data_IF_140023786511
#
_entry.id   IF_140023786511
#
_cell.length_a   1.000
_cell.length_b   1.000
_cell.length_c   1.000
_cell.angle_alpha   90.00
_cell.angle_beta   90.00
_cell.angle_gamma   90.00
#
_symmetry.space_group_name_H-M   'P 1'
#
loop_
_entity.id
_entity.type
_entity.pdbx_description
1 polymer ?
#
# COMPACT_ATOMS: atom_id res chain seq x y z
N UNK A 1 -15.44 -20.92 3.85
CA UNK A 1 -14.51 -21.94 3.47
C UNK A 1 -13.36 -21.09 3.04
N UNK A 2 -13.38 -20.05 1.78
CA UNK A 2 -12.85 -19.33 1.25
C UNK A 2 -11.85 -18.06 2.37
N UNK A 3 -13.42 -17.56 3.55
CA UNK A 3 -12.71 -16.70 4.23
C UNK A 3 -11.67 -17.15 5.47
N UNK A 4 -11.48 -18.36 5.59
CA UNK A 4 -10.53 -18.99 6.69
C UNK A 4 -9.44 -19.71 6.16
N UNK A 5 -9.58 -19.68 5.20
CA UNK A 5 -7.93 -19.67 4.18
C UNK A 5 -6.91 -18.21 3.76
N UNK A 6 -7.82 -16.96 3.98
CA UNK A 6 -7.19 -15.68 4.00
C UNK A 6 -7.01 -15.49 5.11
N UNK A 7 -7.64 -15.43 6.11
CA UNK A 7 -7.28 -15.29 7.71
C UNK A 7 -6.54 -15.96 8.13
N UNK A 8 -6.02 -17.33 7.57
CA UNK A 8 -4.80 -18.56 8.25
C UNK A 8 -3.45 -18.14 7.53
N UNK A 9 -3.58 -17.56 5.74
CA UNK A 9 -2.39 -16.90 5.04
C UNK A 9 -1.82 -15.23 6.57
N UNK A 10 -2.76 -14.68 6.70
CA UNK A 10 -2.68 -13.11 7.04
C UNK A 10 -1.83 -13.38 8.53
N UNK A 11 -2.45 -14.67 8.90
CA UNK A 11 -2.02 -14.88 10.57
C UNK A 11 -0.43 -15.90 10.49
N UNK A 12 -0.10 -16.81 9.00
CA UNK A 12 1.12 -17.43 9.07
C UNK A 12 2.29 -15.88 8.87
N UNK A 13 1.94 -14.81 8.32
CA UNK A 13 2.63 -13.69 7.67
C UNK A 13 3.03 -13.15 8.91
N UNK A 14 1.94 -13.13 10.14
CA UNK A 14 2.19 -11.98 11.16
C UNK A 14 3.04 -12.85 12.30
N UNK A 15 2.98 -14.40 11.99
CA UNK A 15 3.48 -15.13 12.96
C UNK A 15 5.32 -15.30 12.62
N UNK A 16 4.83 -15.53 11.52
CA UNK A 16 6.78 -15.55 11.20
C UNK A 16 7.91 -14.31 11.68
N UNK A 17 7.30 -13.58 12.05
CA UNK A 17 7.75 -12.11 12.48
C UNK A 17 8.77 -11.54 11.15
N UNK A 18 7.88 -11.58 9.89
CA UNK A 18 8.23 -10.90 8.63
C UNK A 18 8.20 -9.31 8.84
N UNK A 19 7.34 -9.51 9.66
CA UNK A 19 6.64 -7.51 9.91
C UNK A 19 7.79 -7.29 10.89
N UNK A 20 7.76 -7.79 11.85
CA UNK A 20 9.38 -7.31 12.77
C UNK A 20 10.97 -7.14 11.74
N UNK A 21 11.03 -7.90 11.13
CA UNK A 21 12.46 -8.09 10.31
C UNK A 21 12.54 -7.01 9.19
N UNK A 22 11.14 -6.75 8.47
CA UNK A 22 10.58 -5.94 7.44
C UNK A 22 11.01 -4.31 8.03
N UNK A 23 9.97 -4.26 9.34
CA UNK A 23 10.00 -3.06 10.07
C UNK A 23 11.46 -2.43 10.86
N UNK A 24 12.22 -3.57 11.37
CA UNK A 24 13.67 -3.40 11.83
C UNK A 24 14.74 -3.10 10.52
N UNK A 25 14.58 -3.59 9.50
CA UNK A 25 15.48 -3.37 8.40
C UNK A 25 15.19 -2.33 7.75
N UNK A 26 14.03 -1.75 7.87
CA UNK A 26 13.70 -0.51 7.71
C UNK A 26 14.00 0.75 8.33
N UNK A 27 13.57 0.83 9.62
CA UNK A 27 14.43 1.86 10.78
C UNK A 27 15.31 2.21 10.71
N UNK A 28 16.23 1.28 10.20
CA UNK A 28 17.71 1.38 9.80
C UNK A 28 18.17 2.22 8.68
N UNK A 29 16.96 2.45 7.96
CA UNK A 29 16.72 3.58 6.68
C UNK A 29 16.07 4.97 7.36
N UNK A 30 16.56 6.09 7.23
CA UNK A 30 16.25 7.19 7.84
C UNK A 30 14.82 7.40 6.09
N UNK A 31 14.55 6.81 5.67
CA UNK A 31 13.40 6.92 5.29
C UNK A 31 11.75 7.58 5.84
N UNK A 32 11.00 8.27 5.14
CA UNK A 32 9.98 8.77 6.17
C UNK A 32 8.86 7.85 5.87
N UNK A 33 8.19 7.56 7.05
CA UNK A 33 7.55 6.15 7.19
C UNK A 33 5.76 6.21 6.07
N UNK A 34 5.82 7.62 5.52
CA UNK A 34 4.70 7.71 4.50
C UNK A 34 5.31 6.69 3.14
N UNK A 35 6.38 7.30 2.80
CA UNK A 35 6.99 6.36 1.88
C UNK A 35 6.75 3.99 2.00
N UNK A 36 7.76 4.55 3.10
CA UNK A 36 7.75 3.33 3.94
C UNK A 36 6.39 2.44 3.50
N UNK A 37 5.66 3.10 4.35
CA UNK A 37 3.77 2.87 4.06
C UNK A 37 3.82 2.04 2.57
N UNK A 38 3.86 3.29 1.40
CA UNK A 38 3.34 2.91 0.33
C UNK A 38 4.19 2.08 -0.52
N UNK A 39 5.69 2.37 -0.34
CA UNK A 39 6.75 0.74 -0.93
C UNK A 39 5.83 -0.55 -0.24
N UNK A 40 6.16 -0.49 0.74
CA UNK A 40 5.71 -2.14 1.47
C UNK A 40 4.19 -2.75 1.00
N UNK A 41 2.99 -1.44 0.82
CA UNK A 41 1.86 -1.76 0.26
C UNK A 41 2.01 -1.83 -1.16
N UNK A 42 2.59 -1.30 -2.01
CA UNK A 42 2.80 -2.04 -3.38
C UNK A 42 3.97 -2.89 -3.44
N UNK A 43 4.67 -3.57 -2.88
CA UNK A 43 5.08 -4.63 -3.32
C UNK A 43 4.11 -6.04 -2.81
N UNK A 44 3.43 -5.47 -1.81
CA UNK A 44 2.55 -6.40 -1.21
C UNK A 44 1.18 -6.85 -2.60
N UNK A 45 1.04 -5.62 -3.06
CA UNK A 45 -0.29 -5.77 -4.09
C UNK A 45 0.30 -6.23 -5.57
N UNK A 46 1.85 -5.99 -5.93
CA UNK A 46 2.08 -6.58 -6.55
C UNK A 46 2.64 -7.89 -6.64
N UNK A 47 2.90 -8.72 -5.36
CA UNK A 47 2.84 -9.73 -5.11
C UNK A 47 1.52 -10.94 -5.29
N UNK A 48 0.10 -10.07 -4.53
CA UNK A 48 -1.02 -11.06 -4.36
C UNK A 48 -2.09 -11.37 -5.50
N UNK A 49 -1.88 -9.36 -5.91
CA UNK A 49 -2.85 -9.17 -7.45
C UNK A 49 -3.96 -8.54 -6.54
N UNK A 50 -4.21 -8.53 -5.11
CA UNK A 50 -5.41 -7.64 -4.83
C UNK A 50 -5.01 -6.43 -3.58
N UNK A 51 -6.13 -5.69 -4.00
CA UNK A 51 -5.92 -4.46 -3.42
C UNK A 51 -6.18 -4.57 -1.90
N UNK A 52 -7.14 -4.75 -1.90
CA UNK A 52 -8.03 -5.04 -0.61
C UNK A 52 -7.09 -5.69 0.61
N UNK A 53 -6.52 -7.00 0.10
CA UNK A 53 -5.46 -7.86 0.44
C UNK A 53 -4.25 -7.12 0.94
N UNK A 54 -3.88 -6.34 0.10
CA UNK A 54 -2.83 -5.39 0.61
C UNK A 54 -3.05 -4.12 1.61
N UNK A 55 -4.19 -3.80 1.34
CA UNK A 55 -4.16 -2.55 2.28
C UNK A 55 -4.36 -3.17 4.04
N UNK A 56 -4.92 -3.94 4.02
CA UNK A 56 -5.04 -4.90 5.05
C UNK A 56 -3.96 -5.45 5.75
N UNK A 57 -3.12 -6.08 5.39
CA UNK A 57 -2.26 -6.54 5.42
C UNK A 57 -0.97 -6.04 5.97
N UNK A 58 -0.84 -4.54 5.09
CA UNK A 58 0.17 -3.64 4.91
C UNK A 58 -0.20 -3.16 6.24
N UNK A 59 -1.65 -2.10 6.66
CA UNK A 59 -2.06 -1.77 7.92
C UNK A 59 -1.93 -2.57 9.14
N UNK A 60 -1.14 -4.26 9.12
CA UNK A 60 -2.02 -4.68 10.22
C UNK A 60 -0.23 -4.77 10.56
N UNK A 61 1.09 -5.12 9.61
CA UNK A 61 2.15 -4.66 9.76
C UNK A 61 2.51 -3.77 10.14
N UNK A 62 2.43 -2.57 9.30
CA UNK A 62 2.89 -1.41 9.84
C UNK A 62 2.02 -0.37 11.42
N UNK A 63 1.10 -1.06 11.78
CA UNK A 63 0.07 -0.71 13.35
C UNK A 63 1.25 -0.45 14.13
N UNK A 64 2.12 -1.01 14.76
CA UNK A 64 3.05 -1.04 15.59
C UNK A 64 3.98 0.17 15.53
N UNK A 65 4.57 0.32 13.70
CA UNK A 65 5.84 1.08 13.58
C UNK A 65 4.87 2.81 13.45
N UNK A 66 3.46 2.88 13.01
CA UNK A 66 3.31 3.83 13.30
C UNK A 66 2.48 4.47 14.45
N UNK A 67 2.20 3.79 15.68
CA UNK A 67 2.08 4.24 16.90
C UNK A 67 3.45 4.68 17.78
N UNK A 68 4.43 4.14 17.28
CA UNK A 68 6.03 5.16 18.10
C UNK A 68 6.60 6.10 16.87
N UNK A 69 5.83 5.95 15.64
CA UNK A 69 6.14 7.15 14.73
C UNK A 69 6.30 8.71 15.14
N UNK A 70 4.96 9.21 15.69
CA UNK A 70 4.50 10.74 15.87
C UNK A 70 4.05 10.80 14.60
N UNK A 71 4.20 10.42 13.35
CA UNK A 71 3.30 11.17 12.59
C UNK A 71 1.60 10.47 12.82
N UNK A 72 0.91 11.37 12.54
CA UNK A 72 -0.77 10.90 12.43
C UNK A 72 -1.01 9.48 11.21
N UNK A 73 -1.46 8.76 11.76
CA UNK A 73 -2.04 7.53 11.63
C UNK A 73 -2.71 7.54 10.14
N UNK A 74 -3.59 9.35 10.19
CA UNK A 74 -4.69 9.21 9.09
C UNK A 74 -3.63 9.32 7.42
N UNK A 75 -2.21 10.36 7.94
CA UNK A 75 -1.93 10.32 6.68
C UNK A 75 -1.11 9.31 6.55
N UNK A 76 -0.59 7.75 7.46
CA UNK A 76 -0.28 6.56 7.11
C UNK A 76 -1.51 5.90 6.20
N UNK A 77 -2.53 5.88 6.61
CA UNK A 77 -3.55 4.92 5.80
C UNK A 77 -3.61 6.16 5.03
N UNK A 78 -3.58 6.98 4.48
CA UNK A 78 -3.98 7.36 3.13
C UNK A 78 -2.30 7.27 2.33
N UNK A 79 -1.22 6.93 2.54
CA UNK A 79 -0.50 6.67 2.11
C UNK A 79 0.32 5.17 1.47
N UNK A 80 -0.96 4.13 2.74
CA UNK A 80 -1.12 2.99 2.27
C UNK A 80 -2.38 2.61 1.64
N UNK A 81 -3.03 3.52 1.36
CA UNK A 81 -3.81 3.59 0.34
C UNK A 81 -3.80 4.05 -1.18
N UNK A 82 -2.60 4.87 -1.01
CA UNK A 82 -1.95 5.34 -2.39
C UNK A 82 -0.90 4.47 -2.67
N UNK A 83 -0.25 3.68 -2.00
CA UNK A 83 0.70 2.50 -2.26
C UNK A 83 -0.65 0.91 -2.92
N UNK A 84 -1.71 1.35 -2.40
CA UNK A 84 -2.71 -0.13 -2.81
C UNK A 84 -3.43 0.63 -4.48
N UNK A 85 -3.57 2.04 -4.78
CA UNK A 85 -3.84 2.16 -5.95
C UNK A 85 -2.80 1.95 -7.32
N UNK A 86 -1.26 1.42 -6.66
CA UNK A 86 -0.58 1.39 -7.21
C UNK A 86 -0.37 1.01 -8.74
N UNK A 87 0.94 0.39 -8.93
CA UNK A 87 0.67 -0.55 -10.42
C UNK A 87 0.27 -1.79 -10.25
N UNK A 88 -1.04 -2.14 -10.98
CA UNK A 88 -1.87 -3.23 -10.79
C UNK A 88 -1.39 -4.01 -12.14
N UNK A 89 -1.27 -5.40 -11.96
CA UNK A 89 -0.07 -6.54 -12.01
C UNK A 89 -1.35 -7.48 -13.56
N UNK A 90 -0.83 -8.26 -14.24
CA UNK A 90 -1.59 -8.93 -14.89
C UNK A 90 -1.86 -10.32 -13.60
N UNK A 91 -1.44 -10.00 -12.37
CA UNK A 91 -2.15 -10.99 -11.72
C UNK A 91 -3.15 -10.45 -10.77
N UNK A 92 -3.45 -9.38 -10.74
CA UNK A 92 -4.99 -8.72 -10.33
C UNK A 92 -6.59 -9.00 -11.34
N UNK A 93 -7.23 -9.09 -10.60
CA UNK A 93 -8.74 -9.52 -11.35
C UNK A 93 -9.08 -8.12 -11.81
N UNK A 94 -8.68 -7.51 -11.59
CA UNK A 94 -8.84 -5.60 -11.63
C UNK A 94 -8.75 -5.20 -12.96
N UNK A 95 -7.42 -5.54 -13.53
CA UNK A 95 -6.75 -5.52 -14.58
C UNK A 95 -7.14 -6.33 -15.54
N UNK A 96 -7.37 -7.37 -15.55
CA UNK A 96 -8.00 -8.59 -16.44
C UNK A 96 -10.15 -7.84 -16.92
N UNK A 97 -10.18 -7.01 -15.61
CA UNK A 97 -11.83 -6.92 -15.80
C UNK A 97 -11.81 -5.59 -16.69
N UNK A 98 -10.47 -4.47 -16.32
CA UNK A 98 -10.64 -3.44 -17.07
C UNK A 98 -10.28 -3.86 -18.91
N UNK A 99 -9.49 -4.48 -19.17
CA UNK A 99 -9.02 -5.06 -20.35
C UNK A 99 -10.00 -5.51 -21.33
N UNK A 100 -11.13 -6.69 -20.67
CA UNK A 100 -12.23 -7.21 -21.25
C UNK A 100 -13.10 -6.31 -21.40
N UNK A 101 -13.54 -5.35 -20.50
CA UNK A 101 -14.13 -4.27 -20.55
C UNK A 101 -14.30 -3.41 -22.03
N UNK A 102 -12.94 -2.72 -21.67
CA UNK A 102 -12.95 -2.09 -22.79
C UNK A 102 -12.21 -2.17 -24.05
N UNK A 103 -12.21 -3.63 -24.19
CA UNK A 103 -11.59 -4.41 -25.23
C UNK A 103 -10.51 -4.34 -26.12
N UNK A 104 -9.49 -3.65 -24.69
CA UNK A 104 -8.06 -3.11 -24.94
C UNK A 104 -6.63 -4.07 -24.63
N UNK A 105 -5.96 -4.28 -25.74
CA UNK A 105 -5.12 -5.00 -25.59
C UNK A 105 -4.16 -5.07 -24.72
N UNK A 106 -3.70 -6.23 -24.18
CA UNK A 106 -2.81 -6.76 -22.75
C UNK A 106 -1.50 -5.19 -22.43
N UNK A 107 -0.79 -5.21 -23.83
CA UNK A 107 0.27 -4.08 -23.59
C UNK A 107 -0.54 -2.83 -23.55
N UNK A 108 -1.45 -2.27 -23.55
CA UNK A 108 -2.27 -0.52 -23.69
C UNK A 108 -2.49 -1.02 -22.02
N UNK A 109 -3.68 -2.04 -21.92
CA UNK A 109 -3.39 -1.99 -20.18
C UNK A 109 -2.23 -1.82 -19.35
N UNK A 110 -1.45 -2.21 -19.76
CA UNK A 110 -0.17 -1.47 -18.90
C UNK A 110 0.07 -0.55 -18.69
N UNK A 111 0.09 0.36 -19.81
CA UNK A 111 0.37 1.41 -20.19
C UNK A 111 -0.17 2.61 -19.53
N UNK A 112 -1.85 2.31 -19.78
CA UNK A 112 -3.14 3.08 -19.47
C UNK A 112 -2.89 2.81 -18.03
N UNK A 113 -3.40 1.49 -17.77
CA UNK A 113 -4.07 1.60 -16.36
C UNK A 113 -2.98 1.43 -15.06
N UNK A 114 -1.98 -0.03 -15.63
CA UNK A 114 -1.07 0.21 -14.42
C UNK A 114 -0.25 1.03 -14.15
N UNK A 115 0.56 1.65 -15.46
CA UNK A 115 1.50 2.74 -15.45
C UNK A 115 0.92 4.33 -15.12
N UNK A 116 -0.58 4.60 -15.06
CA UNK A 116 -1.00 5.50 -14.87
C UNK A 116 -1.81 5.28 -13.27
N UNK A 117 -1.94 4.38 -12.72
CA UNK A 117 -2.49 3.98 -11.31
C UNK A 117 -1.48 4.25 -10.46
N UNK A 118 0.02 3.90 -11.10
CA UNK A 118 1.50 4.05 -10.05
C UNK A 118 1.34 5.70 -10.06
N UNK A 119 1.32 6.48 -11.21
CA UNK A 119 1.22 7.94 -11.55
C UNK A 119 0.72 8.47 -10.39
N UNK A 120 -0.33 8.24 -10.41
CA UNK A 120 -1.63 8.59 -9.39
C UNK A 120 -1.10 8.59 -8.20
N UNK A 121 -0.74 7.03 -7.75
CA UNK A 121 -0.11 6.44 -6.52
C UNK A 121 0.56 7.78 -5.90
N UNK A 122 1.97 8.05 -6.72
CA UNK A 122 2.89 8.56 -6.28
C UNK A 122 2.45 10.08 -6.15
N UNK A 123 1.63 10.92 -7.05
CA UNK A 123 1.10 11.73 -6.67
C UNK A 123 0.55 11.86 -5.64
N UNK A 124 -0.20 11.18 -5.08
CA UNK A 124 -0.96 11.12 -4.16
C UNK A 124 -0.20 11.28 -2.54
N UNK A 125 1.12 10.19 -2.88
CA UNK A 125 2.26 10.13 -1.92
C UNK A 125 2.95 11.43 -1.56
N UNK A 126 2.83 12.04 -2.76
CA UNK A 126 4.00 13.58 -2.60
C UNK A 126 3.26 14.40 -1.96
N UNK A 127 1.55 14.26 -2.34
CA UNK A 127 0.36 14.82 -1.65
C UNK A 127 0.41 15.07 -0.11
N UNK A 128 0.54 13.94 0.37
CA UNK A 128 0.14 13.29 1.84
C UNK A 128 1.83 13.74 2.24
N UNK A 129 2.87 13.63 1.43
CA UNK A 129 4.24 14.47 2.24
C UNK A 129 4.22 15.36 2.87
N UNK A 130 3.56 16.66 1.55
CA UNK A 130 3.71 18.24 1.95
C UNK A 130 2.82 18.06 2.86
N UNK A 131 1.41 17.70 3.23
CA UNK A 131 0.44 17.69 4.18
C UNK A 131 1.05 16.92 5.73
N UNK A 132 1.91 16.40 5.92
CA UNK A 132 2.50 15.94 6.63
C UNK A 132 3.79 16.90 7.33
N UNK A 133 3.97 18.18 6.44
CA UNK A 133 5.03 18.76 6.93
C UNK A 133 4.00 20.09 7.81
N UNK A 134 2.44 20.16 7.49
CA UNK A 134 1.61 21.12 7.92
C UNK A 134 0.78 20.17 9.12
N UNK A 135 1.37 18.97 9.81
CA UNK A 135 0.74 18.42 10.55
C UNK A 135 0.37 19.57 11.80
N UNK A 136 1.27 20.07 12.24
CA UNK A 136 1.06 20.54 13.79
C UNK A 136 0.43 21.80 13.27
N UNK A 137 -0.37 22.11 12.12
CA UNK A 137 -1.19 23.44 11.80
C UNK A 137 -2.72 22.68 11.84
N UNK A 138 -2.42 21.53 11.27
CA UNK A 138 -4.24 21.45 10.94
C UNK A 138 -4.71 20.20 11.99
N UNK A 139 -5.88 21.06 12.56
CA UNK A 139 -6.49 20.65 13.89
C UNK A 139 -7.21 19.35 13.21
N UNK A 140 -6.84 18.18 13.51
CA UNK A 140 -7.65 16.83 13.00
C UNK A 140 -6.46 15.81 12.50
N UNK A 141 -5.18 15.87 12.58
CA UNK A 141 -3.87 15.40 12.26
C UNK A 141 -3.41 15.37 13.01
N UNK A 142 -3.67 15.51 14.94
CA UNK A 142 -2.72 15.08 16.01
C UNK A 142 -3.46 13.93 16.47
#
# INVERSE_FOLDING_TARGET
EISCSLVGSEMCIRDRGIADYIAGTLSGFSIPILVLCFVICQIIRCAQGSTTVALTTTAAIMAGTISTSGVSPILCAIAICAGGIGLSMPNDSGFWAISRFFGISVPDTIRGWSIGGFVAGVAILIFVSILSLFQGFLPGLM
#
